data_IF_377068743513
#
_entry.id   IF_377068743513
#
_cell.length_a   1.000
_cell.length_b   1.000
_cell.length_c   1.000
_cell.angle_alpha   90.00
_cell.angle_beta   90.00
_cell.angle_gamma   90.00
#
_symmetry.space_group_name_H-M   'P 1'
#
loop_
_entity.id
_entity.type
_entity.pdbx_description
1 polymer ?
#
# COMPACT_ATOMS: atom_id res chain seq x y z
N UNK A 1 14.50 2.04 -5.82
CA UNK A 1 14.91 1.35 -4.38
C UNK A 1 14.06 0.51 -4.34
N UNK A 2 14.32 -1.07 -3.67
CA UNK A 2 13.72 -2.08 -3.74
C UNK A 2 13.12 -2.18 -1.97
N UNK A 3 12.35 -1.86 -1.57
CA UNK A 3 12.18 -1.70 -0.01
C UNK A 3 12.14 -3.55 0.38
N UNK A 4 12.87 -3.68 1.45
CA UNK A 4 12.54 -4.72 2.21
C UNK A 4 11.65 -5.26 2.69
N UNK A 5 10.71 -4.49 2.64
CA UNK A 5 9.32 -4.46 3.06
C UNK A 5 8.06 -4.55 1.58
N UNK A 6 8.67 -4.68 0.64
CA UNK A 6 8.13 -5.21 -0.33
C UNK A 6 7.65 -6.49 -0.91
N UNK A 7 6.21 -6.57 -1.36
CA UNK A 7 5.71 -8.17 -1.17
C UNK A 7 6.62 -8.62 -2.61
N UNK A 8 7.28 -10.01 -2.33
CA UNK A 8 7.09 -10.80 -3.95
C UNK A 8 6.17 -10.81 -4.45
N UNK A 9 6.48 -11.46 -5.49
CA UNK A 9 5.12 -11.77 -6.42
C UNK A 9 4.69 -12.95 -5.67
N UNK A 10 5.94 -14.44 -5.37
CA UNK A 10 5.23 -15.69 -4.99
C UNK A 10 4.08 -15.31 -3.33
N UNK A 11 4.59 -14.18 -2.75
CA UNK A 11 3.94 -14.17 -1.56
C UNK A 11 2.77 -13.17 -1.81
N UNK A 12 2.65 -12.51 -2.82
CA UNK A 12 1.58 -11.99 -3.32
C UNK A 12 0.53 -12.38 -3.77
N UNK A 13 0.99 -13.89 -4.88
CA UNK A 13 -0.05 -14.54 -5.34
C UNK A 13 -1.11 -15.40 -4.07
N UNK A 14 -0.67 -15.87 -2.85
CA UNK A 14 -1.01 -15.87 -1.78
C UNK A 14 -2.21 -15.33 -1.04
N UNK A 15 -1.61 -14.14 -1.08
CA UNK A 15 -2.68 -12.80 0.08
C UNK A 15 -3.53 -12.29 -1.39
N UNK A 16 -3.28 -12.47 -2.68
CA UNK A 16 -4.38 -11.69 -3.50
C UNK A 16 -5.81 -12.49 -3.69
N UNK A 17 -5.54 -14.18 -3.38
CA UNK A 17 -7.06 -14.63 -3.74
C UNK A 17 -7.96 -14.04 -1.81
N UNK A 18 -7.19 -13.84 -0.84
CA UNK A 18 -8.00 -13.65 0.35
C UNK A 18 -8.20 -12.12 0.22
N UNK A 19 -8.01 -11.42 -0.43
CA UNK A 19 -8.37 -9.80 -0.43
C UNK A 19 -9.63 -9.61 -1.03
N UNK A 20 -10.83 -8.95 -0.32
CA UNK A 20 -12.24 -9.02 -0.82
C UNK A 20 -12.28 -8.38 -2.49
N UNK A 21 -13.35 -9.05 -2.94
CA UNK A 21 -13.49 -8.66 -4.48
C UNK A 21 -13.64 -6.95 -4.65
N UNK A 22 -12.70 -6.88 -5.96
CA UNK A 22 -12.99 -5.09 -6.21
C UNK A 22 -14.64 -4.38 -5.50
N UNK A 23 -14.75 -3.54 -4.78
CA UNK A 23 -16.32 -2.67 -5.33
C UNK A 23 -16.63 -2.20 -6.40
N UNK A 24 -17.18 -1.86 -6.82
CA UNK A 24 -18.07 -1.71 -8.30
C UNK A 24 -17.62 0.53 -7.87
N UNK A 25 -17.40 0.84 -6.73
CA UNK A 25 -16.96 2.13 -6.05
C UNK A 25 -16.02 2.88 -7.23
N UNK A 26 -15.35 4.01 -7.57
CA UNK A 26 -14.66 4.46 -8.26
C UNK A 26 -12.94 3.99 -7.94
N UNK A 27 -12.40 3.56 -8.88
CA UNK A 27 -11.19 2.97 -9.47
C UNK A 27 -10.43 4.23 -8.04
N UNK A 28 -9.68 2.54 -7.03
CA UNK A 28 -8.71 3.34 -6.56
C UNK A 28 -7.08 3.75 -7.01
N UNK A 29 -6.89 4.56 -6.66
CA UNK A 29 -5.40 5.50 -7.26
C UNK A 29 -3.96 4.43 -6.68
N UNK A 30 -4.59 3.58 -5.99
CA UNK A 30 -3.44 2.59 -5.89
C UNK A 30 -4.05 1.13 -5.52
N UNK A 31 -3.15 0.54 -6.13
CA UNK A 31 -3.45 -1.47 -6.19
C UNK A 31 -3.15 -2.00 -5.12
N UNK A 32 -4.00 -3.07 -4.77
CA UNK A 32 -3.97 -3.49 -3.47
C UNK A 32 -2.66 -4.02 -3.27
N UNK A 33 -1.90 -4.16 -3.75
CA UNK A 33 -0.24 -4.50 -3.69
C UNK A 33 0.52 -3.32 -3.52
N UNK A 34 0.47 -2.27 -3.63
CA UNK A 34 0.97 -0.81 -3.36
C UNK A 34 0.17 -0.61 -1.67
N UNK A 35 -0.77 -0.53 -1.49
CA UNK A 35 -1.56 -0.37 0.30
C UNK A 35 -0.58 -1.37 0.44
N UNK A 36 -0.69 -2.65 0.92
CA UNK A 36 -0.20 -4.01 1.44
C UNK A 36 1.87 -3.72 1.78
N UNK A 37 2.13 -3.05 0.38
CA UNK A 37 3.63 -2.91 0.63
C UNK A 37 3.66 -1.74 1.52
N UNK A 38 2.86 -0.62 1.49
CA UNK A 38 2.30 0.59 2.64
C UNK A 38 2.31 0.27 3.99
N UNK A 39 1.31 -0.89 4.69
CA UNK A 39 1.09 -1.24 5.48
C UNK A 39 2.42 -2.19 6.14
N UNK A 40 3.09 -2.94 5.81
CA UNK A 40 4.17 -3.62 5.99
C UNK A 40 5.63 -3.05 5.92
N UNK A 41 5.96 -2.06 4.95
CA UNK A 41 6.61 -1.23 5.32
C UNK A 41 6.42 0.08 6.97
N UNK A 42 5.12 0.23 7.30
CA UNK A 42 4.85 1.03 8.28
C UNK A 42 5.21 -0.09 9.58
N UNK A 43 4.76 -1.26 9.93
CA UNK A 43 4.69 -2.23 10.44
C UNK A 43 6.74 -2.37 10.59
N UNK A 44 7.24 -2.59 9.83
CA UNK A 44 8.65 -2.74 9.69
C UNK A 44 9.39 -1.42 10.49
N UNK A 45 9.27 -0.38 9.51
CA UNK A 45 9.72 1.00 10.20
C UNK A 45 9.47 1.55 11.10
N UNK A 46 8.17 1.55 11.79
CA UNK A 46 7.53 2.16 12.86
C UNK A 46 7.11 3.38 12.72
N UNK A 47 6.87 4.01 11.17
CA UNK A 47 7.09 5.27 10.92
C UNK A 47 5.50 5.86 10.66
N UNK A 48 4.91 6.75 10.78
CA UNK A 48 3.58 7.66 10.42
C UNK A 48 3.49 7.34 8.75
N UNK A 49 1.67 6.91 8.74
CA UNK A 49 1.66 7.28 7.36
C UNK A 49 1.83 8.07 6.44
N UNK A 50 2.13 9.42 6.99
CA UNK A 50 2.55 10.53 6.39
C UNK A 50 3.73 11.03 5.59
N UNK A 51 4.63 10.19 6.69
CA UNK A 51 6.52 9.66 6.32
C UNK A 51 6.91 8.71 5.43
N UNK A 52 5.49 7.71 4.81
CA UNK A 52 5.62 7.35 3.67
C UNK A 52 6.77 7.46 2.79
N UNK A 53 7.31 6.79 1.53
CA UNK A 53 8.04 7.13 1.01
C UNK A 53 6.51 7.24 -0.29
N UNK A 54 6.86 8.55 -0.95
CA UNK A 54 5.99 8.63 -2.65
C UNK A 54 5.00 8.16 -3.05
N UNK A 55 5.75 6.56 -3.09
CA UNK A 55 5.54 5.71 -4.35
C UNK A 55 4.56 4.49 -3.77
N UNK A 56 4.48 5.13 -1.78
CA UNK A 56 3.14 4.33 -1.08
C UNK A 56 2.52 5.08 -1.11
N UNK A 57 1.19 4.48 -0.28
CA UNK A 57 -0.26 5.19 -0.25
C UNK A 57 0.08 6.26 0.86
N UNK A 58 0.45 7.79 0.79
CA UNK A 58 0.21 8.07 1.76
C UNK A 58 -1.21 8.90 1.96
N UNK A 59 -1.49 8.78 3.13
CA UNK A 59 -2.92 9.61 3.82
C UNK A 59 -2.25 11.65 3.95
N UNK A 60 -2.09 11.61 2.48
CA UNK A 60 -1.89 13.22 2.62
C UNK A 60 -2.85 13.60 2.42
N UNK A 61 -3.29 15.12 3.42
CA UNK A 61 -4.90 15.93 3.23
C UNK A 61 -4.68 16.26 1.78
N UNK A 62 -5.66 16.45 1.01
CA UNK A 62 -5.44 17.92 -0.73
C UNK A 62 -4.91 18.96 0.59
N UNK A 63 -3.64 19.15 0.02
CA UNK A 63 -3.38 20.52 1.01
C UNK A 63 -4.20 21.69 -0.50
N UNK A 64 -4.72 22.16 0.22
CA UNK A 64 -5.54 23.31 -0.88
C UNK A 64 -7.33 23.59 -0.69
N UNK A 65 -6.89 24.16 0.83
CA UNK A 65 -8.16 24.73 1.17
C UNK A 65 -7.49 26.29 2.12
#
# INVERSE_FOLDING_TARGET
MGYSSRLSDKEWEIIEPLLPRKKKTCPPKWTKRQILDGVFYQLKQGCNWADLPKDLPQCTVPTGV
#
